data_IF_369410874371
#
_entry.id   IF_369410874371
#
_cell.length_a   1.000
_cell.length_b   1.000
_cell.length_c   1.000
_cell.angle_alpha   90.00
_cell.angle_beta   90.00
_cell.angle_gamma   90.00
#
_symmetry.space_group_name_H-M   'P 1'
#
loop_
_entity.id
_entity.type
_entity.pdbx_description
1 polymer ?
#
# COMPACT_ATOMS: atom_id res chain seq x y z
N UNK A 1 -18.53 11.55 11.41
CA UNK A 1 -16.90 10.78 11.78
C UNK A 1 -17.14 9.89 10.39
N UNK A 2 -15.48 9.90 10.03
CA UNK A 2 -15.21 8.75 8.98
C UNK A 2 -14.05 7.96 9.16
N UNK A 3 -14.01 6.99 9.24
CA UNK A 3 -12.75 6.13 9.91
C UNK A 3 -11.73 6.12 8.54
N UNK A 4 -10.92 6.83 8.75
CA UNK A 4 -9.76 6.91 7.60
C UNK A 4 -8.62 6.30 8.49
N UNK A 5 -7.67 5.47 7.59
CA UNK A 5 -6.38 4.98 7.82
C UNK A 5 -5.55 5.72 6.32
N UNK A 6 -4.74 6.01 6.95
CA UNK A 6 -3.61 6.57 6.49
C UNK A 6 -2.73 5.34 6.08
N UNK A 7 -2.01 5.15 4.60
CA UNK A 7 -1.84 3.69 4.03
C UNK A 7 -0.69 4.01 3.44
N UNK A 8 0.79 3.73 3.62
CA UNK A 8 1.83 3.94 2.58
C UNK A 8 2.46 2.46 2.34
N UNK A 9 2.94 2.16 0.70
CA UNK A 9 3.41 1.34 0.44
C UNK A 9 4.52 1.74 -0.33
N UNK A 10 5.59 0.81 0.07
CA UNK A 10 7.04 0.74 -0.66
C UNK A 10 7.61 -0.44 -0.64
N UNK A 11 7.52 -1.22 -1.94
CA UNK A 11 8.09 -2.43 -2.78
C UNK A 11 8.96 -2.41 -3.87
N UNK A 12 9.61 -3.28 -4.36
CA UNK A 12 9.93 -3.97 -5.45
C UNK A 12 9.12 -5.60 -5.44
N UNK A 13 8.69 -5.70 -6.64
CA UNK A 13 7.76 -6.48 -6.96
C UNK A 13 8.57 -7.65 -8.15
N UNK A 14 8.81 -8.91 -8.15
CA UNK A 14 9.19 -9.70 -9.17
C UNK A 14 9.07 -9.00 -10.48
N UNK A 15 10.38 -9.33 -11.34
CA UNK A 15 10.30 -8.32 -13.16
C UNK A 15 8.86 -9.75 -13.63
N UNK A 16 8.84 -10.91 -12.95
CA UNK A 16 8.31 -12.20 -13.65
C UNK A 16 6.23 -11.72 -13.43
N UNK A 17 6.46 -10.79 -12.67
CA UNK A 17 4.77 -10.50 -12.68
C UNK A 17 3.92 -11.32 -13.31
N UNK A 18 2.91 -12.15 -12.71
CA UNK A 18 1.61 -12.80 -14.47
C UNK A 18 1.15 -11.16 -14.41
N UNK A 19 0.78 -11.43 -16.03
CA UNK A 19 0.29 -10.61 -16.79
C UNK A 19 -1.36 -10.21 -15.78
N UNK A 20 -1.97 -10.97 -15.37
CA UNK A 20 -2.98 -10.85 -14.54
C UNK A 20 -3.05 -9.85 -13.01
N UNK A 21 -1.78 -10.24 -12.59
CA UNK A 21 -1.45 -9.62 -11.08
C UNK A 21 -0.94 -7.94 -11.70
N UNK A 22 -0.42 -8.00 -12.73
CA UNK A 22 0.03 -6.36 -13.24
C UNK A 22 -1.33 -5.72 -13.62
N UNK A 23 -2.19 -6.45 -14.63
CA UNK A 23 -3.17 -5.64 -14.77
C UNK A 23 -4.46 -5.32 -13.46
N UNK A 24 -4.25 -6.23 -12.64
CA UNK A 24 -5.01 -6.25 -11.38
C UNK A 24 -4.53 -4.68 -10.46
N UNK A 25 -2.97 -4.76 -10.71
CA UNK A 25 -2.44 -3.91 -9.82
C UNK A 25 -2.72 -2.33 -10.81
N UNK A 26 -2.55 -2.46 -12.00
CA UNK A 26 -2.60 -0.70 -12.56
C UNK A 26 -4.24 -0.70 -12.34
N UNK A 27 -5.07 -1.37 -12.28
CA UNK A 27 -6.54 -0.84 -12.11
C UNK A 27 -6.33 -0.35 -10.90
N UNK A 28 -5.52 -0.88 -9.79
CA UNK A 28 -5.84 0.02 -8.47
C UNK A 28 -5.35 1.30 -8.51
N UNK A 29 -3.90 1.49 -9.53
CA UNK A 29 -3.93 2.80 -9.85
C UNK A 29 -4.33 3.61 -10.14
N UNK A 30 -4.90 3.24 -11.95
CA UNK A 30 -5.17 3.95 -12.71
C UNK A 30 -6.64 4.78 -12.25
N UNK A 31 -7.32 3.98 -11.64
CA UNK A 31 -8.45 4.08 -11.51
C UNK A 31 -9.48 3.39 -12.93
N UNK A 32 -10.73 4.26 -13.11
CA UNK A 32 -11.64 4.07 -13.96
C UNK A 32 -11.48 5.26 -14.51
N UNK A 33 -10.28 5.40 -15.93
CA UNK A 33 -10.26 6.06 -16.78
C UNK A 33 -10.88 6.20 -17.98
N UNK A 34 -11.81 7.97 -17.72
CA UNK A 34 -12.69 7.03 -19.04
C UNK A 34 -12.54 7.37 -20.07
N UNK A 35 -11.18 6.90 -20.73
CA UNK A 35 -10.90 6.92 -22.43
C UNK A 35 -9.90 6.37 -22.46
N UNK A 36 -10.77 4.63 -22.43
CA UNK A 36 -10.24 3.68 -23.47
C UNK A 36 -11.16 2.72 -24.07
N UNK A 37 -11.46 2.93 -25.66
CA UNK A 37 -12.82 2.51 -25.87
C UNK A 37 -12.48 0.72 -26.10
N UNK A 38 -11.69 -0.09 -25.08
CA UNK A 38 -11.53 -1.78 -25.10
C UNK A 38 -12.18 -2.08 -23.69
N UNK A 39 -13.78 -2.31 -23.86
CA UNK A 39 -14.57 -2.98 -23.53
C UNK A 39 -14.52 -3.06 -21.76
N UNK A 40 -15.30 -2.50 -21.83
CA UNK A 40 -15.58 -2.42 -19.96
C UNK A 40 -16.04 -3.54 -19.73
N UNK A 41 -14.92 -4.42 -18.81
CA UNK A 41 -15.72 -5.16 -17.91
C UNK A 41 -16.18 -4.21 -16.83
N UNK A 42 -17.34 -3.95 -16.21
CA UNK A 42 -18.17 -3.34 -15.63
C UNK A 42 -18.05 -3.84 -14.55
N UNK A 43 -16.88 -3.58 -13.11
CA UNK A 43 -17.43 -4.57 -12.29
C UNK A 43 -17.91 -3.22 -11.51
N UNK A 44 -18.98 -3.22 -11.05
CA UNK A 44 -19.84 -1.97 -10.17
C UNK A 44 -19.59 -2.08 -9.40
N UNK A 45 -18.47 -2.94 -8.88
CA UNK A 45 -18.45 -2.82 -6.85
C UNK A 45 -16.80 -2.44 -6.88
N UNK A 46 -16.13 -2.33 -7.83
CA UNK A 46 -14.58 -1.88 -8.16
C UNK A 46 -14.44 -0.67 -7.57
N UNK A 47 -13.76 -0.42 -6.32
CA UNK A 47 -12.96 0.70 -6.10
C UNK A 47 -11.44 0.49 -5.89
N UNK A 48 -10.62 1.49 -6.25
CA UNK A 48 -9.26 1.68 -6.89
C UNK A 48 -8.63 2.12 -5.94
N UNK A 49 -7.96 0.93 -4.98
CA UNK A 49 -7.31 1.48 -3.68
C UNK A 49 -5.88 2.61 -3.66
N UNK A 50 -5.31 2.76 -4.69
CA UNK A 50 -4.22 3.40 -4.93
C UNK A 50 -4.07 4.40 -6.06
N UNK A 51 -5.09 5.07 -6.46
CA UNK A 51 -5.06 6.00 -7.50
C UNK A 51 -5.03 7.10 -7.14
N UNK A 52 -3.74 8.17 -7.65
CA UNK A 52 -3.39 8.99 -7.06
C UNK A 52 -4.75 10.08 -7.48
N UNK A 53 -4.97 10.91 -6.30
CA UNK A 53 -6.02 11.78 -5.61
C UNK A 53 -6.17 13.07 -4.90
N UNK A 54 -4.75 13.00 -5.81
CA UNK A 54 -4.51 14.97 -5.18
C UNK A 54 -4.12 15.07 -3.56
N UNK A 55 -4.34 15.87 -3.00
CA UNK A 55 -4.07 16.69 -1.93
C UNK A 55 -4.72 15.81 -0.49
N UNK A 56 -3.91 15.10 0.62
CA UNK A 56 -4.35 14.08 1.70
C UNK A 56 -5.53 15.27 2.53
N UNK A 57 -6.17 15.09 2.92
CA UNK A 57 -7.30 16.11 3.70
C UNK A 57 -6.74 15.47 4.71
N UNK A 58 -6.07 14.33 5.33
CA UNK A 58 -6.55 13.91 6.87
C UNK A 58 -5.04 13.76 7.46
N UNK A 59 -4.03 13.52 6.70
CA UNK A 59 -2.73 12.94 6.58
C UNK A 59 -1.91 14.18 5.70
N UNK A 60 -2.12 15.10 5.28
CA UNK A 60 -1.65 16.02 4.85
C UNK A 60 -0.57 15.74 3.60
N UNK A 61 -0.11 16.52 3.07
CA UNK A 61 0.49 16.06 1.58
C UNK A 61 -0.15 15.71 0.69
N UNK A 62 0.45 14.90 -0.25
CA UNK A 62 -0.03 13.80 -1.47
C UNK A 62 -0.57 12.73 -1.17
N UNK A 63 -1.50 12.07 -2.16
CA UNK A 63 -2.22 11.02 -2.46
C UNK A 63 -1.49 10.56 -3.52
N UNK A 64 -0.58 9.30 -3.26
CA UNK A 64 0.25 8.96 -4.72
C UNK A 64 0.36 7.46 -4.98
N UNK A 65 0.45 7.00 -6.20
CA UNK A 65 0.57 6.09 -6.65
C UNK A 65 1.19 5.96 -7.89
N UNK A 66 2.14 4.82 -7.97
CA UNK A 66 2.49 5.14 -9.30
C UNK A 66 3.83 3.45 -9.11
N UNK A 67 3.57 2.72 -9.78
CA UNK A 67 4.32 1.30 -10.71
C UNK A 67 5.55 1.70 -11.88
N UNK A 68 6.54 1.49 -11.43
CA UNK A 68 7.25 1.60 -12.54
C UNK A 68 7.89 0.35 -13.01
N UNK A 69 8.29 -0.05 -13.99
CA UNK A 69 9.36 -1.35 -14.83
C UNK A 69 10.51 -0.86 -14.65
N UNK A 70 11.60 -1.45 -14.16
CA UNK A 70 12.73 -1.47 -14.06
C UNK A 70 13.30 -2.23 -14.49
N UNK A 71 14.88 -2.59 -15.14
CA UNK A 71 15.74 -3.81 -15.55
C UNK A 71 15.58 -4.91 -15.54
N UNK A 72 15.04 -5.20 -13.60
CA UNK A 72 15.12 -6.35 -13.32
C UNK A 72 13.66 -6.61 -12.04
N UNK A 73 12.96 -5.55 -12.40
CA UNK A 73 12.02 -5.12 -11.00
C UNK A 73 10.95 -4.24 -11.55
N UNK A 74 10.08 -4.86 -10.66
CA UNK A 74 8.42 -3.81 -10.87
C UNK A 74 9.23 -2.83 -9.29
N UNK A 75 8.45 -1.35 -9.58
CA UNK A 75 8.47 -0.30 -8.69
C UNK A 75 7.27 -0.40 -8.31
N UNK A 76 7.07 -0.28 -6.90
CA UNK A 76 5.75 0.40 -6.24
C UNK A 76 5.72 1.11 -5.24
N UNK A 77 5.14 2.80 -5.37
CA UNK A 77 5.04 3.46 -4.10
C UNK A 77 3.86 3.73 -4.29
N UNK A 78 3.03 3.99 -3.17
CA UNK A 78 1.93 4.50 -3.06
C UNK A 78 1.50 4.91 -1.62
N UNK A 79 0.78 5.93 -1.69
CA UNK A 79 0.20 7.20 -0.31
C UNK A 79 -1.11 7.49 -0.30
N UNK A 80 -1.81 7.30 0.68
CA UNK A 80 -3.68 6.73 0.20
C UNK A 80 -3.99 6.77 1.38
N UNK A 81 -5.58 8.11 1.81
CA UNK A 81 -6.39 7.73 2.46
C UNK A 81 -7.40 7.06 2.32
N UNK A 82 -7.64 5.62 3.28
CA UNK A 82 -8.43 4.86 2.82
C UNK A 82 -9.73 4.55 4.05
N UNK A 83 -10.64 4.22 3.72
CA UNK A 83 -11.95 4.24 4.54
C UNK A 83 -11.77 2.67 4.89
N UNK A 84 -12.24 2.52 6.89
CA UNK A 84 -12.04 1.36 6.81
C UNK A 84 -12.76 -0.11 6.55
N UNK A 85 -14.13 0.93 5.31
CA UNK A 85 -14.75 -0.36 4.95
C UNK A 85 -13.82 -0.80 3.51
N UNK A 86 -13.11 0.18 3.05
CA UNK A 86 -12.05 -1.08 2.28
C UNK A 86 -10.68 -1.35 3.17
N UNK A 87 -10.64 -2.16 4.28
CA UNK A 87 -9.03 -2.56 5.16
C UNK A 87 -9.32 -3.72 4.38
N UNK A 88 -10.67 -4.69 4.48
CA UNK A 88 -10.37 -6.18 4.01
C UNK A 88 -10.22 -6.19 2.49
N UNK A 89 -10.14 -5.31 1.42
CA UNK A 89 -9.68 -4.92 -0.33
C UNK A 89 -8.05 -4.65 -0.05
N UNK A 90 -7.78 -3.85 1.17
CA UNK A 90 -6.84 -3.34 0.96
C UNK A 90 -5.66 -4.26 1.45
N UNK A 91 -5.96 -5.26 2.62
CA UNK A 91 -5.31 -6.63 2.87
C UNK A 91 -5.41 -7.77 1.98
N UNK A 92 -6.41 -8.06 1.49
CA UNK A 92 -6.21 -8.69 0.04
C UNK A 92 -5.02 -8.46 -1.01
N UNK A 93 -4.81 -7.08 -0.94
CA UNK A 93 -3.98 -6.59 -1.84
C UNK A 93 -2.61 -6.61 -1.64
N UNK A 94 -2.76 -6.11 -0.28
CA UNK A 94 -1.14 -6.36 0.70
C UNK A 94 -0.21 -7.74 0.74
N UNK A 95 -1.43 -8.64 0.66
CA UNK A 95 -1.55 -10.15 0.63
C UNK A 95 -0.71 -10.49 -0.22
N UNK A 96 -1.47 -10.36 -2.02
CA UNK A 96 -1.19 -10.21 -3.43
C UNK A 96 0.05 -9.56 -3.01
N UNK A 97 0.43 -8.61 -2.85
CA UNK A 97 1.91 -7.17 -3.01
C UNK A 97 2.45 -8.51 -2.21
N UNK A 98 2.82 -8.80 -1.27
CA UNK A 98 3.82 -9.88 -0.20
C UNK A 98 4.10 -10.78 -1.12
N UNK A 99 3.13 -11.81 -1.52
CA UNK A 99 3.63 -12.59 -2.26
C UNK A 99 4.57 -12.44 -3.53
N UNK A 100 4.26 -11.31 -4.02
CA UNK A 100 4.93 -11.08 -5.86
C UNK A 100 6.31 -10.27 -5.19
N UNK A 101 6.30 -9.63 -3.70
CA UNK A 101 7.28 -9.03 -3.54
C UNK A 101 8.71 -9.98 -4.01
N UNK A 102 10.10 -9.06 -4.15
CA UNK A 102 11.45 -9.10 -4.71
C UNK A 102 11.87 -9.40 -3.56
N UNK A 103 11.74 -9.20 -2.27
CA UNK A 103 12.38 -9.60 -0.65
C UNK A 103 11.65 -9.27 0.74
N UNK A 104 12.01 -10.42 1.12
CA UNK A 104 11.44 -10.14 2.30
C UNK A 104 11.61 -8.90 3.22
N UNK A 105 10.91 -8.44 3.81
CA UNK A 105 10.39 -7.29 4.96
C UNK A 105 9.75 -6.50 4.45
N UNK A 106 9.65 -4.88 5.10
CA UNK A 106 9.12 -4.01 5.36
C UNK A 106 8.39 -3.80 4.08
N UNK A 107 6.98 -3.74 3.40
CA UNK A 107 6.96 -3.60 2.49
C UNK A 107 5.37 -1.92 2.26
N UNK A 108 5.23 -1.71 3.33
CA UNK A 108 4.23 -0.66 4.10
C UNK A 108 3.95 -0.49 5.37
N UNK A 109 3.47 0.44 5.56
CA UNK A 109 2.56 0.81 6.54
C UNK A 109 1.13 1.05 6.83
N UNK A 110 0.12 0.91 7.70
CA UNK A 110 -1.11 0.99 8.13
C UNK A 110 -1.58 1.52 9.36
N UNK A 111 -2.12 2.74 9.43
CA UNK A 111 -2.64 3.80 10.64
C UNK A 111 -4.10 4.13 10.71
N UNK A 112 -4.57 3.95 11.57
CA UNK A 112 -5.98 5.01 11.40
C UNK A 112 -5.44 6.47 11.75
N UNK A 113 -5.91 7.25 10.85
CA UNK A 113 -5.42 8.96 10.99
C UNK A 113 -4.93 9.63 12.28
N UNK A 114 -5.58 9.28 13.30
CA UNK A 114 -5.61 10.18 14.97
C UNK A 114 -4.72 9.67 15.31
N UNK A 115 -3.97 7.77 15.51
CA UNK A 115 -3.55 7.25 16.22
C UNK A 115 -1.50 7.84 15.22
N UNK A 116 -1.14 7.89 16.43
CA UNK A 116 0.45 8.19 15.93
C UNK A 116 1.31 7.46 15.79
N UNK A 117 1.11 5.99 16.25
CA UNK A 117 2.10 4.56 15.75
C UNK A 117 1.24 3.92 14.52
N UNK A 118 2.09 3.44 14.13
CA UNK A 118 1.31 2.82 12.77
C UNK A 118 1.57 1.22 13.01
N UNK A 119 0.95 0.29 12.10
CA UNK A 119 1.38 -0.84 11.68
C UNK A 119 1.89 -0.98 10.98
N UNK A 120 3.09 -1.85 10.84
CA UNK A 120 3.97 -2.56 9.71
C UNK A 120 3.45 -3.78 8.70
N UNK A 121 3.33 -3.60 7.44
CA UNK A 121 2.55 -4.48 6.76
C UNK A 121 4.28 -5.04 6.31
N UNK A 122 4.55 -6.43 6.56
CA UNK A 122 5.84 -6.87 6.51
C UNK A 122 5.52 -8.17 5.33
N UNK A 123 6.22 -8.69 4.40
CA UNK A 123 6.47 -9.68 3.44
C UNK A 123 7.70 -10.71 4.29
N UNK A 124 7.29 -11.90 4.68
CA UNK A 124 7.59 -13.27 5.38
C UNK A 124 7.67 -14.08 4.84
N UNK A 125 8.09 -14.38 3.96
CA UNK A 125 8.70 -15.50 2.45
C UNK A 125 7.83 -15.97 1.55
N UNK A 126 6.83 -14.29 1.06
CA UNK A 126 5.36 -14.37 0.61
C UNK A 126 4.44 -14.28 0.95
N UNK A 127 4.25 -14.48 2.70
CA UNK A 127 3.22 -13.94 3.56
C UNK A 127 2.99 -12.94 4.29
N UNK A 128 2.19 -12.19 3.70
CA UNK A 128 1.70 -10.58 5.31
C UNK A 128 1.55 -10.77 5.97
N UNK A 129 2.33 -10.19 6.98
CA UNK A 129 2.41 -10.38 8.60
C UNK A 129 2.43 -8.42 8.71
N UNK A 130 1.15 -8.65 9.87
CA UNK A 130 0.98 -7.05 10.35
C UNK A 130 1.43 -7.07 11.78
N UNK A 131 2.65 -5.93 12.02
CA UNK A 131 3.06 -5.95 13.38
C UNK A 131 3.17 -4.49 13.85
N UNK A 132 2.22 -4.17 14.62
CA UNK A 132 2.64 -3.30 15.80
C UNK A 132 3.87 -2.12 15.85
N UNK A 133 4.06 -1.35 15.40
CA UNK A 133 4.90 -0.51 16.17
C UNK A 133 4.40 -0.25 17.34
N UNK A 134 6.08 0.18 17.94
CA UNK A 134 5.78 0.40 19.55
C UNK A 134 7.04 1.80 20.02
N UNK A 135 6.61 2.39 20.49
CA UNK A 135 8.20 3.58 21.12
C UNK A 135 8.71 2.43 21.67
N UNK A 136 9.86 2.95 21.32
CA UNK A 136 11.43 2.07 21.62
C UNK A 136 11.32 3.35 23.22
N UNK A 137 11.65 2.20 23.98
CA UNK A 137 12.06 2.46 25.30
C UNK A 137 13.38 3.35 25.69
N UNK A 138 13.02 4.80 26.24
CA UNK A 138 13.87 5.71 25.96
C UNK A 138 15.45 4.73 26.60
N UNK A 139 16.23 4.90 26.06
CA UNK A 139 17.59 4.32 26.24
C UNK A 139 17.84 5.08 27.64
N UNK A 140 17.60 5.01 28.81
CA UNK A 140 18.33 5.51 30.40
C UNK A 140 19.81 5.36 29.61
N UNK A 141 20.36 6.84 29.41
CA UNK A 141 21.44 7.07 29.56
C UNK A 141 22.21 6.89 30.91
N UNK A 142 22.63 5.33 31.03
CA UNK A 142 23.77 5.21 32.13
C UNK A 142 25.00 6.13 32.17
N UNK A 143 24.60 7.24 33.36
CA UNK A 143 25.74 8.32 33.08
C UNK A 143 26.86 7.17 33.64
N UNK A 144 28.15 6.72 32.74
CA UNK A 144 29.23 6.01 32.84
C UNK A 144 29.89 7.24 33.77
N UNK A 145 30.59 6.71 34.78
CA UNK A 145 31.59 8.11 35.97
C UNK A 145 32.61 8.19 35.51
#
# INVERSE_FOLDING_TARGET
MSDVFAVDLALDLSPNLPDAVLAHLRRHLEGDSPDDGSGEVDWPDFVPLLADRGPATRIGGLLTGRLVQASDHWSLTARQEIHAELLPELVALAEMLAFNARADGVIGQVRFYEDEIPELLINRSGTLVKMPLREAEPIAYRHLP
#
